data_IF_421356772042
#
_entry.id   IF_421356772042
#
_cell.length_a   1.000
_cell.length_b   1.000
_cell.length_c   1.000
_cell.angle_alpha   90.00
_cell.angle_beta   90.00
_cell.angle_gamma   90.00
#
_symmetry.space_group_name_H-M   'P 1'
#
loop_
_entity.id
_entity.type
_entity.pdbx_description
1 polymer ?
#
# COMPACT_ATOMS: atom_id res chain seq x y z
N UNK A 1 -16.00 -7.63 0.81
CA UNK A 1 -14.86 -7.80 0.03
C UNK A 1 -13.88 -6.74 0.24
N UNK A 2 -12.64 -7.12 -0.07
CA UNK A 2 -11.22 -6.04 0.55
C UNK A 2 -10.35 -6.58 -0.67
N UNK A 3 -9.61 -5.17 -0.84
CA UNK A 3 -8.68 -5.11 -1.99
C UNK A 3 -7.73 -6.33 -2.55
N UNK A 4 -7.50 -7.02 -1.88
CA UNK A 4 -6.70 -8.68 -2.02
C UNK A 4 -7.43 -9.50 -2.87
N UNK A 5 -8.34 -9.49 -2.10
CA UNK A 5 -10.09 -10.32 -3.14
C UNK A 5 -9.92 -9.98 -4.53
N UNK A 6 -9.83 -8.69 -3.98
CA UNK A 6 -10.27 -7.83 -5.86
C UNK A 6 -9.21 -7.86 -6.68
N UNK A 7 -8.03 -7.85 -6.10
CA UNK A 7 -6.24 -7.97 -6.96
C UNK A 7 -6.15 -9.68 -7.39
N UNK A 8 -6.58 -10.59 -6.53
CA UNK A 8 -6.94 -11.92 -6.44
C UNK A 8 -8.01 -12.51 -8.04
N UNK A 9 -8.92 -11.74 -7.84
CA UNK A 9 -10.03 -12.48 -8.57
C UNK A 9 -9.19 -11.79 -10.41
N UNK A 10 -9.51 -10.33 -10.18
CA UNK A 10 -9.23 -9.84 -11.40
C UNK A 10 -7.80 -10.73 -12.30
N UNK A 11 -6.66 -10.78 -11.35
CA UNK A 11 -5.96 -11.73 -11.90
C UNK A 11 -5.88 -13.31 -12.00
N UNK A 12 -6.55 -13.51 -11.51
CA UNK A 12 -7.30 -15.34 -11.77
C UNK A 12 -8.43 -15.22 -13.06
N UNK A 13 -8.72 -13.97 -13.26
CA UNK A 13 -10.03 -13.49 -14.66
C UNK A 13 -9.15 -13.73 -16.19
N UNK A 14 -8.14 -12.67 -15.18
CA UNK A 14 -6.61 -12.24 -16.29
C UNK A 14 -6.14 -13.72 -16.75
N UNK A 15 -6.32 -14.50 -16.14
CA UNK A 15 -5.52 -16.00 -15.81
C UNK A 15 -3.81 -15.53 -15.64
N UNK A 16 -3.51 -14.79 -14.75
CA UNK A 16 -2.30 -14.57 -14.73
C UNK A 16 -1.65 -14.96 -13.63
N UNK A 17 -0.37 -15.65 -13.68
CA UNK A 17 0.02 -15.72 -12.39
C UNK A 17 0.33 -14.26 -11.54
N UNK A 18 1.25 -14.93 -10.20
CA UNK A 18 1.39 -13.75 -9.28
C UNK A 18 2.82 -12.78 -10.07
N UNK A 19 3.57 -13.47 -10.58
CA UNK A 19 4.50 -12.89 -11.21
C UNK A 19 4.31 -11.95 -12.14
N UNK A 20 3.83 -12.58 -13.07
CA UNK A 20 3.23 -11.75 -14.52
C UNK A 20 2.20 -10.41 -13.87
N UNK A 21 1.12 -10.53 -13.06
CA UNK A 21 0.49 -9.36 -12.29
C UNK A 21 1.60 -8.31 -11.83
N UNK A 22 2.54 -9.41 -10.98
CA UNK A 22 3.51 -8.15 -10.72
C UNK A 22 4.36 -7.52 -11.51
N UNK A 23 4.79 -8.38 -12.95
CA UNK A 23 5.85 -7.32 -14.01
C UNK A 23 5.06 -6.28 -14.41
N UNK A 24 3.54 -6.15 -14.57
CA UNK A 24 2.54 -5.30 -14.77
C UNK A 24 2.80 -3.73 -13.90
N UNK A 25 2.88 -4.40 -12.24
CA UNK A 25 2.89 -2.77 -11.55
C UNK A 25 3.75 -2.62 -11.54
N UNK A 26 4.93 -3.49 -11.43
CA UNK A 26 6.45 -3.32 -11.32
C UNK A 26 6.59 -3.47 -9.77
N UNK A 27 6.46 -4.64 -9.45
CA UNK A 27 6.33 -5.27 -7.77
C UNK A 27 6.74 -6.27 -8.40
N UNK A 28 6.87 -7.33 -7.33
CA UNK A 28 7.82 -8.50 -6.92
C UNK A 28 6.26 -9.63 -6.80
N UNK A 29 6.47 -11.09 -7.22
CA UNK A 29 5.64 -11.99 -6.99
C UNK A 29 5.00 -12.03 -5.58
N UNK A 30 6.36 -11.72 -4.66
CA UNK A 30 6.04 -11.79 -3.21
C UNK A 30 5.13 -10.93 -2.90
N UNK A 31 5.27 -9.36 -3.40
CA UNK A 31 4.15 -8.47 -3.02
C UNK A 31 2.87 -8.43 -3.41
N UNK A 32 2.61 -9.04 -4.27
CA UNK A 32 1.52 -9.78 -4.75
C UNK A 32 0.86 -10.35 -4.06
N UNK A 33 1.62 -11.53 -3.80
CA UNK A 33 0.96 -12.39 -2.83
C UNK A 33 0.84 -11.95 -1.32
N UNK A 34 1.60 -10.86 -0.83
CA UNK A 34 1.30 -9.96 0.39
C UNK A 34 -0.29 -9.57 0.43
N UNK A 35 -0.67 -8.49 -0.92
CA UNK A 35 -1.24 -7.59 -1.33
C UNK A 35 -2.88 -9.09 -1.00
N UNK A 36 -2.24 -10.36 -1.74
CA UNK A 36 -3.63 -11.06 -1.92
C UNK A 36 -3.97 -11.57 -0.36
N UNK A 37 -3.38 -11.62 0.29
CA UNK A 37 -3.15 -12.23 1.85
C UNK A 37 -3.61 -11.51 2.66
N UNK A 38 -3.47 -9.86 2.42
CA UNK A 38 -3.83 -8.33 2.98
C UNK A 38 -2.97 -8.26 3.96
N UNK A 39 -1.56 -8.79 3.82
CA UNK A 39 -0.45 -8.58 4.74
C UNK A 39 0.18 -7.33 4.13
N UNK A 40 -0.08 -6.34 3.48
CA UNK A 40 0.06 -5.26 2.99
C UNK A 40 -1.16 -4.83 2.16
N UNK A 41 -1.00 -3.47 1.81
CA UNK A 41 -2.13 -3.04 0.97
C UNK A 41 -1.43 -2.51 -0.58
N UNK A 42 -1.82 -1.71 -1.21
CA UNK A 42 -1.74 -1.20 -2.44
C UNK A 42 -1.65 0.18 -2.38
N UNK A 43 -0.19 0.73 -2.75
CA UNK A 43 -0.23 2.54 -3.14
C UNK A 43 -1.37 3.60 -3.64
N UNK A 44 -1.55 4.17 -3.77
CA UNK A 44 -2.13 4.88 -4.37
C UNK A 44 -2.19 5.14 -6.06
N UNK A 45 -0.29 4.96 -6.27
CA UNK A 45 -0.22 5.02 -8.04
C UNK A 45 -0.56 3.67 -8.09
N UNK A 46 0.09 2.23 -7.50
CA UNK A 46 -0.37 1.32 -8.18
C UNK A 46 -1.86 0.94 -8.24
N UNK A 47 -3.30 1.42 -7.03
CA UNK A 47 -4.42 1.50 -7.29
C UNK A 47 -5.17 1.95 -8.69
N UNK A 48 -4.54 3.36 -9.21
CA UNK A 48 -4.34 4.04 -10.55
C UNK A 48 -4.04 3.23 -11.38
N UNK A 49 -3.24 2.39 -11.49
CA UNK A 49 -2.23 1.60 -12.63
C UNK A 49 -3.40 0.33 -12.43
N UNK A 50 -4.15 -0.10 -11.96
CA UNK A 50 -4.92 -1.20 -11.44
C UNK A 50 -6.32 -0.76 -12.53
N UNK A 51 -6.55 0.17 -11.69
CA UNK A 51 -8.00 1.09 -12.09
C UNK A 51 -7.97 1.02 -13.75
N UNK A 52 -6.86 1.77 -14.64
CA UNK A 52 -6.69 2.32 -15.59
C UNK A 52 -5.71 0.38 -16.86
N UNK A 53 -5.21 -0.50 -16.26
CA UNK A 53 -5.13 -1.26 -16.22
C UNK A 53 -6.49 -2.56 -17.06
N UNK A 54 -7.08 -2.41 -15.96
CA UNK A 54 -8.26 -3.11 -16.31
C UNK A 54 -9.39 -2.71 -16.53
N UNK A 55 -9.58 -1.11 -16.48
CA UNK A 55 -10.42 -0.10 -16.95
C UNK A 55 -11.69 -0.91 -15.52
N UNK A 56 -10.94 -0.75 -14.37
CA UNK A 56 -12.32 -0.64 -13.47
C UNK A 56 -12.14 0.83 -12.51
N UNK A 57 -13.38 0.83 -11.82
CA UNK A 57 -13.42 2.39 -10.88
C UNK A 57 -12.93 2.22 -9.93
N UNK A 58 -12.30 3.47 -9.31
CA UNK A 58 -10.89 3.61 -8.26
C UNK A 58 -12.50 3.58 -6.94
N UNK A 59 -13.52 3.30 -6.97
CA UNK A 59 -14.66 3.61 -6.42
C UNK A 59 -14.51 1.72 -6.05
N UNK A 60 -14.79 1.52 -7.01
CA UNK A 60 -14.66 -0.18 -6.88
C UNK A 60 -13.65 -0.51 -5.74
N UNK A 61 -12.39 -0.04 -6.44
CA UNK A 61 -11.14 -0.57 -5.75
C UNK A 61 -11.22 -0.01 -4.55
N UNK A 62 -11.41 1.36 -3.71
CA UNK A 62 -10.90 1.80 -2.43
C UNK A 62 -12.03 1.70 -1.66
N UNK A 63 -13.43 2.00 -2.18
CA UNK A 63 -14.23 2.17 -1.42
C UNK A 63 -15.45 1.07 -0.31
N UNK A 64 -15.07 -0.11 -1.34
CA UNK A 64 -15.09 -1.80 -0.83
C UNK A 64 -14.18 -1.62 0.61
N UNK A 65 -13.46 -1.41 0.71
CA UNK A 65 -12.54 -2.08 1.83
C UNK A 65 -12.02 -0.28 2.52
N UNK A 66 -12.97 -0.06 3.39
CA UNK A 66 -13.35 0.70 4.41
C UNK A 66 -11.96 0.29 5.42
N UNK A 67 -11.41 -0.75 5.70
CA UNK A 67 -10.56 -1.21 6.33
C UNK A 67 -9.20 -0.32 6.01
N UNK A 68 -8.57 -0.81 4.57
CA UNK A 68 -7.50 -0.57 4.11
C UNK A 68 -7.28 0.91 4.16
N UNK A 69 -8.39 1.75 3.87
CA UNK A 69 -8.60 3.42 3.90
C UNK A 69 -7.85 3.58 5.07
N UNK A 70 -8.67 3.34 6.43
CA UNK A 70 -8.64 3.68 8.21
C UNK A 70 -6.57 3.24 7.90
N UNK A 71 -6.59 2.15 7.59
CA UNK A 71 -5.01 1.45 8.10
C UNK A 71 -4.07 2.65 7.37
N UNK A 72 -4.33 3.17 5.68
CA UNK A 72 -3.78 3.89 4.96
C UNK A 72 -3.68 5.34 6.01
N UNK A 73 -4.27 5.92 6.66
CA UNK A 73 -4.72 7.34 7.36
C UNK A 73 -3.92 7.00 8.53
N UNK A 74 -3.93 5.80 9.32
CA UNK A 74 -3.51 5.50 10.11
C UNK A 74 -1.57 5.55 10.02
N UNK A 75 -1.55 5.23 9.37
CA UNK A 75 0.20 5.04 8.91
C UNK A 75 0.38 5.84 8.47
N UNK A 76 0.26 6.80 7.77
CA UNK A 76 0.31 8.46 7.18
C UNK A 76 0.48 9.22 8.49
N UNK A 77 -0.28 9.52 9.68
CA UNK A 77 -0.12 9.88 11.06
C UNK A 77 0.80 9.28 11.52
N UNK A 78 0.86 8.17 11.98
CA UNK A 78 2.30 7.71 12.33
C UNK A 78 3.79 7.87 12.04
N UNK A 79 4.20 8.02 10.74
CA UNK A 79 4.88 8.83 10.02
C UNK A 79 5.49 9.95 10.33
N UNK A 80 4.20 10.83 10.34
CA UNK A 80 4.32 12.22 10.92
C UNK A 80 4.95 12.14 12.17
N UNK A 81 4.44 11.59 13.06
CA UNK A 81 4.95 11.20 14.37
C UNK A 81 6.39 10.93 14.82
N UNK A 82 6.54 9.82 14.17
CA UNK A 82 7.92 8.98 14.08
C UNK A 82 8.99 10.02 13.09
N UNK A 83 8.71 11.02 12.51
CA UNK A 83 9.60 11.96 11.56
C UNK A 83 9.39 12.89 12.64
N UNK A 84 8.88 13.48 13.40
CA UNK A 84 9.16 14.58 14.50
C UNK A 84 9.46 14.11 16.10
N UNK A 85 9.37 12.78 16.10
CA UNK A 85 10.32 12.55 17.31
C UNK A 85 11.63 12.22 17.04
N UNK A 86 11.94 12.11 15.79
CA UNK A 86 13.59 11.53 15.32
C UNK A 86 14.23 12.75 15.66
N UNK A 87 13.25 13.92 14.80
CA UNK A 87 14.19 15.23 14.66
C UNK A 87 14.24 15.87 16.04
N UNK A 88 13.45 15.83 16.96
CA UNK A 88 13.55 16.24 18.43
C UNK A 88 14.15 15.19 19.36
N UNK A 89 14.57 13.90 19.10
CA UNK A 89 15.66 13.58 19.46
C UNK A 89 16.99 13.66 19.14
N UNK A 90 17.38 14.03 17.75
CA UNK A 90 18.13 14.94 17.54
C UNK A 90 18.70 16.19 17.38
N UNK A 91 18.34 17.25 17.87
CA UNK A 91 18.16 18.32 18.59
C UNK A 91 18.99 18.34 20.01
N UNK A 92 17.71 16.63 21.17
CA UNK A 92 18.44 16.74 21.68
C UNK A 92 19.74 16.00 22.16
N UNK A 93 20.07 15.58 21.18
CA UNK A 93 21.50 14.95 21.49
C UNK A 93 22.64 15.88 21.06
N UNK A 94 22.31 16.74 19.76
CA UNK A 94 22.96 17.77 19.53
C UNK A 94 23.15 18.71 20.59
N UNK A 95 22.40 19.16 21.80
CA UNK A 95 21.97 20.06 22.58
C UNK A 95 23.06 19.64 23.72
N UNK A 96 22.79 17.91 24.07
CA UNK A 96 24.18 17.71 25.17
C UNK A 96 25.80 17.87 24.55
N UNK A 97 25.37 17.92 23.57
CA UNK A 97 27.26 17.59 22.74
C UNK A 97 28.10 19.11 22.97
N UNK A 98 27.07 20.67 23.66
CA UNK A 98 27.49 21.86 23.49
C UNK A 98 27.57 22.01 25.44
N UNK A 99 27.43 21.01 26.00
CA UNK A 99 27.64 21.20 27.51
C UNK A 99 28.86 20.30 28.01
#
# INVERSE_FOLDING_TARGET
MNIGNQILNIRKEKQLTQEEFGKLFHVTRQTVSNLENEKSYPDLQMLIDISNQFEISLDTLIKEDSKMVKTIDKERVLGKIKKKNQSLNFLRVQALELL
#
